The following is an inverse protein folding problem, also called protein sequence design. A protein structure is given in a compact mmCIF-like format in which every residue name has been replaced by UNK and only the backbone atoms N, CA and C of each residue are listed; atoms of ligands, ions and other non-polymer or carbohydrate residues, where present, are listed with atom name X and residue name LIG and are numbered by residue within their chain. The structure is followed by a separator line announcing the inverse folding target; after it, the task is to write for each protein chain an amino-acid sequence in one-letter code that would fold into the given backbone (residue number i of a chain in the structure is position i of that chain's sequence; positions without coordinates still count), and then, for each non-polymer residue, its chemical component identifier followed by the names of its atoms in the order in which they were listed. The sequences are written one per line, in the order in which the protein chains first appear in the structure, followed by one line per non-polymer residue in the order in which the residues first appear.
data_IF_958443538910
#
_entry.id   IF_958443538910
#
_cell.length_a   1.000
_cell.length_b   1.000
_cell.length_c   1.000
_cell.angle_alpha   90.00
_cell.angle_beta   90.00
_cell.angle_gamma   90.00
#
_symmetry.space_group_name_H-M   'P 1'
#
loop_
_entity.id
_entity.type
_entity.pdbx_description
1 polymer ?
#
# COMPACT_ATOMS: atom_id res chain seq x y z
N UNK A 1 36.21 -23.57 10.11
CA UNK A 1 35.34 -23.87 8.86
C UNK A 1 34.41 -22.72 9.83
N UNK A 2 34.47 -21.50 8.73
CA UNK A 2 33.50 -20.36 9.07
C UNK A 2 32.78 -19.95 7.83
N UNK A 3 30.98 -20.72 8.65
CA UNK A 3 30.28 -20.59 7.38
C UNK A 3 29.66 -18.97 7.79
N UNK A 4 29.87 -18.11 6.50
CA UNK A 4 29.55 -17.37 6.45
C UNK A 4 27.80 -17.23 6.11
N UNK A 5 27.12 -16.54 7.33
CA UNK A 5 25.53 -16.25 7.16
C UNK A 5 25.46 -15.35 5.70
N UNK A 6 24.91 -15.44 5.00
CA UNK A 6 24.69 -14.23 4.00
C UNK A 6 22.84 -13.93 4.76
N UNK A 7 23.49 -12.39 5.21
CA UNK A 7 22.08 -11.87 5.43
C UNK A 7 21.23 -11.00 3.78
N UNK A 8 20.29 -11.95 3.77
CA UNK A 8 19.76 -11.40 2.18
C UNK A 8 18.99 -10.32 2.80
N UNK A 9 19.33 -8.78 3.03
CA UNK A 9 18.39 -7.63 3.77
C UNK A 9 18.00 -7.64 1.94
N UNK A 10 16.85 -8.12 1.80
CA UNK A 10 16.39 -7.41 0.61
C UNK A 10 14.71 -6.60 1.13
N UNK A 11 14.91 -5.53 1.53
CA UNK A 11 13.75 -4.46 1.17
C UNK A 11 14.14 -3.01 1.72
N UNK A 12 14.91 -2.71 0.61
CA UNK A 12 15.66 -0.96 1.00
C UNK A 12 16.03 -0.66 -0.73
N UNK A 13 14.98 -0.19 -1.59
CA UNK A 13 14.95 0.36 -2.20
C UNK A 13 14.39 1.76 -2.06
N UNK A 14 14.87 2.97 -1.52
CA UNK A 14 14.33 4.12 -0.93
C UNK A 14 14.11 4.44 -2.44
N UNK A 15 13.03 4.68 -2.94
CA UNK A 15 13.01 5.20 -4.66
C UNK A 15 12.05 6.82 -3.77
N UNK A 16 13.42 7.51 -3.35
CA UNK A 16 12.62 8.86 -3.13
C UNK A 16 12.10 9.14 -4.28
N UNK A 17 10.60 8.96 -4.44
CA UNK A 17 9.93 9.61 -5.33
C UNK A 17 9.28 11.31 -4.95
N UNK A 18 10.73 12.24 -5.21
CA UNK A 18 10.49 13.64 -5.12
C UNK A 18 8.88 13.73 -5.84
N UNK A 19 8.07 13.94 -5.74
CA UNK A 19 6.92 14.69 -6.35
C UNK A 19 7.01 15.68 -6.85
N UNK A 20 7.64 16.17 -7.83
CA UNK A 20 7.41 17.34 -8.46
C UNK A 20 6.23 17.69 -8.66
N UNK A 21 6.06 18.57 -8.70
CA UNK A 21 4.76 19.06 -8.85
C UNK A 21 4.33 19.05 -10.43
N UNK A 22 4.25 18.01 -10.91
CA UNK A 22 3.59 17.92 -12.38
C UNK A 22 2.19 18.94 -12.50
N UNK A 23 2.26 20.07 -13.43
CA UNK A 23 1.13 20.27 -14.31
C UNK A 23 0.82 19.21 -14.79
N UNK A 24 -0.69 18.80 -14.45
CA UNK A 24 -1.29 17.67 -15.05
C UNK A 24 -1.96 18.10 -16.50
N UNK A 25 -1.26 17.41 -17.32
CA UNK A 25 -1.98 18.02 -19.06
C UNK A 25 -3.23 18.20 -18.29
N UNK A 26 -3.95 18.94 -19.95
CA UNK A 26 -5.69 19.11 -19.26
C UNK A 26 -6.62 17.41 -19.64
N UNK A 27 -6.00 16.54 -19.83
CA UNK A 27 -6.81 15.36 -20.38
C UNK A 27 -6.52 14.28 -19.02
N UNK A 28 -5.94 14.62 -17.46
CA UNK A 28 -5.94 13.32 -16.49
C UNK A 28 -4.80 12.33 -16.62
N UNK A 29 -4.46 11.63 -16.10
CA UNK A 29 -3.58 10.68 -16.19
C UNK A 29 -3.62 9.32 -17.38
N UNK A 30 -2.92 9.19 -17.72
CA UNK A 30 -3.11 7.67 -18.48
C UNK A 30 -3.16 6.57 -17.81
N UNK A 31 -3.89 5.45 -18.51
CA UNK A 31 -3.81 3.97 -17.56
C UNK A 31 -2.16 3.47 -17.33
N UNK A 32 -1.14 3.55 -18.06
CA UNK A 32 0.63 3.23 -17.84
C UNK A 32 0.54 3.61 -16.72
N UNK A 33 0.42 5.41 -16.38
CA UNK A 33 0.50 6.26 -15.08
C UNK A 33 -0.36 5.83 -14.00
N UNK A 34 -1.34 5.17 -14.33
CA UNK A 34 -2.14 4.86 -13.13
C UNK A 34 -1.78 3.34 -12.67
N UNK A 35 -1.27 2.72 -13.01
CA UNK A 35 -0.08 1.25 -13.39
C UNK A 35 0.12 1.50 -12.12
N UNK A 36 1.47 2.85 -12.77
CA UNK A 36 2.67 3.00 -11.59
C UNK A 36 2.15 3.51 -10.54
N UNK A 37 1.23 4.32 -10.12
CA UNK A 37 0.45 4.83 -9.18
C UNK A 37 0.03 4.07 -8.18
N UNK A 38 -0.55 2.92 -8.89
CA UNK A 38 -1.11 2.11 -7.82
C UNK A 38 -0.03 0.57 -7.37
N UNK A 39 0.92 0.59 -7.84
CA UNK A 39 2.35 -0.55 -7.80
C UNK A 39 3.00 0.44 -6.99
N UNK A 40 3.31 2.03 -6.98
CA UNK A 40 3.70 2.84 -6.19
C UNK A 40 3.30 2.53 -4.64
N UNK A 41 2.22 2.67 -4.59
CA UNK A 41 1.12 2.61 -3.28
C UNK A 41 1.17 1.49 -2.25
N UNK A 42 0.87 0.64 -3.05
CA UNK A 42 0.97 -1.37 -2.69
C UNK A 42 2.42 -1.57 -2.46
N UNK A 43 3.80 -0.92 -2.85
CA UNK A 43 4.98 -0.99 -2.64
C UNK A 43 5.30 -2.48 -3.39
N UNK A 44 4.49 -2.76 -4.64
CA UNK A 44 4.90 -3.55 -5.21
C UNK A 44 6.16 -3.90 -6.67
N UNK A 45 6.95 -4.21 -7.21
CA UNK A 45 7.59 -3.91 -8.46
C UNK A 45 6.66 -4.44 -9.73
N UNK A 46 6.80 -3.90 -10.94
CA UNK A 46 6.18 -4.50 -11.91
C UNK A 46 6.57 -5.79 -12.27
N UNK A 47 7.52 -6.19 -11.76
CA UNK A 47 8.11 -7.62 -12.28
C UNK A 47 7.59 -8.87 -11.83
N UNK A 48 6.98 -8.47 -10.25
CA UNK A 48 6.74 -9.43 -9.47
C UNK A 48 4.69 -9.54 -9.18
N UNK A 49 3.99 -8.98 -10.53
CA UNK A 49 2.47 -8.77 -10.51
C UNK A 49 2.39 -9.49 -11.83
N UNK A 50 1.38 -10.44 -11.58
CA UNK A 50 0.75 -11.24 -12.59
C UNK A 50 -0.99 -10.89 -12.59
N UNK A 51 -1.76 -11.67 -13.36
CA UNK A 51 -3.00 -11.54 -13.59
C UNK A 51 -3.56 -9.93 -13.65
N UNK A 52 -2.69 -8.95 -14.09
CA UNK A 52 -3.00 -7.25 -14.50
C UNK A 52 -4.50 -7.30 -15.12
N UNK A 53 -5.26 -6.56 -14.47
CA UNK A 53 -6.70 -6.27 -15.17
C UNK A 53 -6.91 -4.41 -14.69
N UNK A 54 -7.30 -3.98 -16.33
CA UNK A 54 -7.34 -2.96 -15.91
C UNK A 54 -8.44 -1.87 -16.80
N UNK A 55 -9.69 -1.37 -15.88
CA UNK A 55 -10.77 -1.07 -16.66
C UNK A 55 -11.00 1.16 -16.09
N UNK A 56 -11.93 1.30 -17.11
CA UNK A 56 -12.23 2.27 -16.37
C UNK A 56 -13.88 1.85 -15.94
N UNK A 57 -13.98 2.60 -14.61
CA UNK A 57 -14.77 2.76 -13.86
C UNK A 57 -15.56 4.28 -13.12
N UNK A 58 -16.58 3.86 -12.20
CA UNK A 58 -16.69 5.46 -11.49
C UNK A 58 -16.92 4.50 -9.96
N UNK A 59 -16.22 5.39 -9.17
CA UNK A 59 -16.09 5.06 -7.74
C UNK A 59 -16.71 6.44 -7.05
N UNK A 60 -17.67 6.34 -5.96
CA UNK A 60 -18.42 7.18 -5.48
C UNK A 60 -18.93 8.14 -6.35
N UNK A 61 -18.79 8.37 -7.92
CA UNK A 61 -18.91 9.43 -8.85
C UNK A 61 -17.96 10.09 -9.40
N UNK A 62 -17.04 9.56 -9.46
CA UNK A 62 -15.66 9.72 -9.64
C UNK A 62 -14.97 8.84 -10.95
N UNK A 63 -14.44 9.38 -11.93
CA UNK A 63 -13.75 8.47 -12.87
C UNK A 63 -12.52 7.86 -12.37
N UNK A 64 -12.41 6.48 -12.25
CA UNK A 64 -11.15 6.14 -12.34
C UNK A 64 -11.08 5.14 -13.04
N UNK A 65 -9.85 4.03 -13.27
CA UNK A 65 -8.90 3.61 -13.56
C UNK A 65 -8.75 2.48 -12.12
N UNK A 66 -9.28 1.00 -12.35
CA UNK A 66 -9.89 -0.16 -11.17
C UNK A 66 -8.89 -1.20 -11.76
N UNK A 67 -8.01 -0.93 -10.90
CA UNK A 67 -6.60 -1.68 -11.10
C UNK A 67 -6.82 -2.96 -10.41
N UNK A 68 -6.63 -4.14 -10.85
CA UNK A 68 -6.55 -5.79 -10.34
C UNK A 68 -4.98 -5.89 -10.52
N UNK A 69 -4.20 -6.85 -9.68
CA UNK A 69 -3.17 -7.93 -10.19
C UNK A 69 -3.28 -8.87 -8.98
N UNK A 70 -2.56 -9.71 -8.85
CA UNK A 70 -1.52 -10.46 -8.31
C UNK A 70 -0.33 -10.51 -8.07
N UNK A 71 0.07 -10.85 -6.75
CA UNK A 71 1.61 -11.27 -6.86
C UNK A 71 1.72 -12.74 -5.81
N UNK A 72 2.54 -13.46 -5.86
CA UNK A 72 3.08 -14.47 -5.05
C UNK A 72 2.75 -14.53 -3.28
N UNK A 73 2.09 -13.12 -2.97
CA UNK A 73 2.23 -12.98 -1.32
C UNK A 73 0.95 -12.27 -1.70
N UNK A 74 -0.03 -12.04 -2.24
CA UNK A 74 -1.37 -10.96 -1.37
C UNK A 74 -1.98 -10.76 -3.46
N UNK A 75 -2.99 -10.35 -3.33
CA UNK A 75 -3.79 -9.95 -4.09
C UNK A 75 -4.21 -7.97 -3.70
N UNK A 76 -4.39 -7.61 -5.03
CA UNK A 76 -4.52 -5.89 -4.27
C UNK A 76 -5.62 -5.52 -5.73
N UNK A 77 -6.35 -4.68 -4.96
CA UNK A 77 -7.56 -3.83 -6.13
C UNK A 77 -7.76 -2.25 -5.19
N UNK A 78 -7.10 -1.71 -6.36
CA UNK A 78 -7.20 -0.34 -6.26
C UNK A 78 -7.64 0.85 -7.31
N UNK A 79 -8.23 1.76 -6.98
CA UNK A 79 -9.33 2.97 -7.81
C UNK A 79 -8.05 3.82 -7.63
N UNK A 80 -7.53 4.24 -9.47
CA UNK A 80 -6.99 5.72 -9.29
C UNK A 80 -7.69 6.64 -10.13
N UNK A 81 -8.56 7.82 -9.74
CA UNK A 81 -8.65 8.92 -10.14
C UNK A 81 -8.31 8.92 -11.13
N UNK A 82 -8.56 9.19 -12.36
CA UNK A 82 -8.54 9.97 -13.16
C UNK A 82 -8.30 11.11 -13.85
N UNK A 83 -8.45 11.58 -13.17
CA UNK A 83 -8.44 13.60 -13.09
C UNK A 83 -7.43 14.07 -12.37
N UNK A 84 -6.64 12.79 -11.29
CA UNK A 84 -5.70 13.19 -10.46
C UNK A 84 -4.81 12.38 -10.18
N UNK A 85 -4.95 11.36 -10.51
CA UNK A 85 -4.18 10.11 -10.17
C UNK A 85 -4.02 9.81 -8.48
N UNK A 86 -4.80 9.83 -7.88
CA UNK A 86 -5.15 10.11 -6.33
C UNK A 86 -5.48 8.09 -6.21
N UNK A 87 -5.03 7.58 -5.23
CA UNK A 87 -5.86 6.51 -4.85
C UNK A 87 -7.01 6.93 -3.97
N UNK A 88 -8.09 6.48 -4.10
CA UNK A 88 -9.59 7.03 -3.43
C UNK A 88 -10.15 5.50 -3.41
N UNK A 89 -10.02 4.61 -4.00
CA UNK A 89 -10.09 3.02 -2.83
C UNK A 89 -9.61 2.07 -3.41
N UNK A 90 -8.92 1.40 -1.82
CA UNK A 90 -7.94 0.25 -2.13
C UNK A 90 -8.42 -0.41 -1.12
N UNK A 91 -8.30 -2.20 -1.78
CA UNK A 91 -8.81 -3.28 -0.72
C UNK A 91 -7.16 -4.18 -0.88
N UNK A 92 -6.34 -4.31 -0.65
CA UNK A 92 -4.98 -4.90 -0.28
C UNK A 92 -4.98 -6.04 0.57
N UNK A 93 -4.85 -7.57 -0.04
CA UNK A 93 -4.77 -9.00 1.02
C UNK A 93 -3.26 -8.70 1.01
N UNK A 94 -2.59 -9.94 1.72
CA UNK A 94 -1.24 -10.39 1.97
C UNK A 94 -1.81 -11.98 2.34
N UNK A 95 -1.39 -13.09 1.96
CA UNK A 95 -1.27 -14.69 2.06
C UNK A 95 -0.75 -14.41 3.58
N UNK A 96 -1.32 -15.06 4.85
CA UNK A 96 -0.91 -15.48 5.67
C UNK A 96 0.24 -16.18 5.95
N UNK A 97 0.35 -17.31 5.35
CA UNK A 97 1.55 -18.13 4.72
C UNK A 97 2.83 -17.02 4.38
N UNK A 98 2.02 -16.45 3.76
CA UNK A 98 3.66 -15.26 3.90
C UNK A 98 3.97 -14.65 4.91
N UNK A 99 3.03 -13.98 5.28
CA UNK A 99 2.96 -13.40 6.91
C UNK A 99 3.71 -13.92 7.54
N UNK A 100 3.27 -15.57 7.42
CA UNK A 100 4.08 -16.44 8.68
C UNK A 100 5.81 -16.88 8.70
N UNK A 101 6.28 -16.87 7.58
CA UNK A 101 7.19 -16.88 7.15
C UNK A 101 8.11 -16.05 6.90
N UNK A 102 7.94 -14.41 7.23
CA UNK A 102 8.90 -13.42 7.83
C UNK A 102 9.77 -13.27 8.77
N UNK A 103 10.73 -12.67 9.10
CA UNK A 103 11.42 -12.40 10.42
C UNK A 103 10.39 -11.62 11.09
N UNK A 104 10.82 -11.82 12.48
CA UNK A 104 9.97 -10.96 13.22
C UNK A 104 10.97 -9.52 13.37
N UNK A 105 10.51 -8.19 13.49
CA UNK A 105 10.87 -7.06 13.27
C UNK A 105 11.44 -6.58 14.45
N UNK A 106 12.49 -6.02 14.90
CA UNK A 106 12.76 -5.20 16.12
C UNK A 106 11.84 -4.27 17.10
N UNK A 107 11.21 -3.90 15.81
CA UNK A 107 10.13 -2.71 16.61
C UNK A 107 8.63 -2.68 15.69
N UNK A 108 8.11 -3.90 15.64
CA UNK A 108 6.94 -3.90 14.87
C UNK A 108 6.43 -2.80 14.75
N UNK A 109 5.72 -1.96 15.84
CA UNK A 109 4.92 -1.20 16.02
C UNK A 109 5.36 -0.21 14.91
N UNK A 110 6.56 0.64 14.94
CA UNK A 110 7.38 1.20 14.37
C UNK A 110 7.54 0.94 12.98
N UNK A 111 7.40 -0.34 12.75
CA UNK A 111 7.52 -0.92 11.32
C UNK A 111 6.05 -0.60 10.62
N UNK A 112 4.66 -0.96 11.59
CA UNK A 112 3.63 -0.87 10.83
C UNK A 112 3.45 0.68 10.52
N UNK A 113 4.09 1.88 11.55
CA UNK A 113 3.49 3.03 11.45
C UNK A 113 4.79 3.63 10.34
N UNK A 114 5.46 3.28 10.25
CA UNK A 114 6.30 3.59 8.98
C UNK A 114 5.27 3.19 7.63
N UNK A 115 5.10 2.22 7.40
CA UNK A 115 4.26 1.73 6.27
C UNK A 115 3.29 2.19 5.95
N UNK A 116 2.66 2.92 6.89
CA UNK A 116 0.90 3.54 7.09
C UNK A 116 1.08 4.88 6.65
N UNK A 117 2.16 5.53 7.37
CA UNK A 117 2.90 7.31 6.87
C UNK A 117 3.40 7.12 4.84
N UNK A 118 4.34 6.02 4.65
CA UNK A 118 4.58 6.12 3.47
C UNK A 118 3.59 5.93 2.44
N UNK A 119 2.18 4.73 2.58
CA UNK A 119 1.06 4.88 1.75
C UNK A 119 0.42 5.71 1.76
N UNK A 120 0.58 7.00 3.22
CA UNK A 120 -0.21 7.92 3.18
C UNK A 120 0.46 9.34 3.89
N UNK A 121 0.83 9.94 2.46
CA UNK A 121 1.84 11.07 3.04
C UNK A 121 1.39 11.84 3.18
N UNK A 122 1.69 13.21 4.20
CA UNK A 122 1.04 14.00 4.50
C UNK A 122 0.20 13.84 5.83
N UNK A 123 -0.13 12.11 6.34
CA UNK A 123 -0.23 11.67 7.45
C UNK A 123 0.31 12.40 8.62
N UNK A 124 -0.12 12.43 10.10
CA UNK A 124 0.79 12.29 11.36
C UNK A 124 0.90 11.15 12.08
N UNK A 125 2.25 10.62 12.68
CA UNK A 125 2.42 9.29 13.66
C UNK A 125 0.80 9.57 14.66
N UNK A 126 1.12 10.39 15.17
CA UNK A 126 -0.14 10.54 15.89
C UNK A 126 -1.61 10.84 15.58
N UNK A 127 -1.79 10.78 14.56
CA UNK A 127 -3.61 10.31 14.11
C UNK A 127 -3.86 8.52 13.84
N UNK A 128 -2.55 7.98 13.65
CA UNK A 128 -2.36 6.66 13.61
C UNK A 128 -3.07 5.95 14.72
N UNK A 129 -4.21 5.60 15.00
CA UNK A 129 -4.83 5.07 15.95
C UNK A 129 -4.31 3.19 15.63
N UNK A 130 -3.74 2.50 16.76
CA UNK A 130 -3.75 1.18 16.63
C UNK A 130 -3.92 0.71 17.96
N UNK A 131 -5.03 -0.57 18.10
CA UNK A 131 -5.52 -1.39 18.97
C UNK A 131 -4.96 -2.79 18.78
N UNK A 132 -4.68 -3.15 20.17
CA UNK A 132 -3.98 -4.88 20.13
C UNK A 132 -5.18 -5.66 19.98
N UNK A 133 -5.04 -6.54 19.28
CA UNK A 133 -5.93 -7.45 19.24
C UNK A 133 -5.45 -9.72 18.90
N UNK A 134 -5.69 -9.80 19.93
CA UNK A 134 -4.80 -11.39 20.06
C UNK A 134 -3.06 -10.99 19.51
N UNK A 135 -2.76 -11.49 18.18
CA UNK A 135 -1.55 -11.48 17.46
C UNK A 135 -1.95 -10.41 16.08
N UNK A 136 -2.42 -9.75 16.66
CA UNK A 136 -2.52 -8.65 15.42
C UNK A 136 -3.00 -7.34 15.66
N UNK A 137 -2.63 -6.22 15.37
CA UNK A 137 -2.82 -4.81 15.44
C UNK A 137 -4.03 -4.45 14.39
N UNK A 138 -4.88 -3.90 14.80
CA UNK A 138 -6.08 -2.81 14.51
C UNK A 138 -5.73 -1.66 14.19
N UNK A 139 -5.78 -1.22 12.79
CA UNK A 139 -5.37 0.44 12.75
C UNK A 139 -6.02 1.01 12.30
N UNK A 140 -6.88 2.09 12.76
CA UNK A 140 -7.09 3.45 11.94
C UNK A 140 -6.78 4.83 11.67
N UNK A 141 -6.69 5.23 10.70
CA UNK A 141 -6.43 6.44 10.69
C UNK A 141 -7.37 6.94 9.48
N UNK A 142 -7.42 8.52 9.33
CA UNK A 142 -8.43 9.33 8.64
C UNK A 142 -6.87 10.51 8.38
N UNK A 143 -7.44 10.67 7.05
CA UNK A 143 -6.53 11.91 6.60
C UNK A 143 -7.07 12.34 4.94
N UNK A 144 -7.41 13.46 4.83
CA UNK A 144 -7.69 14.31 3.17
C UNK A 144 -9.04 13.48 2.97
N UNK A 145 -9.48 13.66 3.27
CA UNK A 145 -11.17 12.87 3.40
C UNK A 145 -11.31 11.27 3.06
N UNK A 146 -10.22 10.65 3.55
CA UNK A 146 -10.07 8.97 3.22
C UNK A 146 -9.99 8.51 4.64
N UNK A 147 -10.97 7.45 4.79
CA UNK A 147 -10.90 6.63 6.07
C UNK A 147 -9.58 5.41 5.15
N UNK A 148 -8.66 5.41 6.63
CA UNK A 148 -8.07 3.62 5.92
C UNK A 148 -8.33 2.58 7.18
N UNK A 149 -7.82 1.83 7.25
CA UNK A 149 -8.20 0.70 7.89
C UNK A 149 -7.72 -0.43 7.87
N UNK A 150 -6.52 -1.36 8.85
CA UNK A 150 -5.71 -2.10 8.56
C UNK A 150 -5.35 -3.13 9.58
N UNK A 151 -5.06 -4.04 8.88
CA UNK A 151 -4.55 -5.66 10.27
C UNK A 151 -3.10 -5.72 9.78
N UNK A 152 -2.42 -5.51 11.00
CA UNK A 152 -0.91 -6.23 10.93
C UNK A 152 -0.07 -7.77 11.92
N UNK A 153 0.47 -7.94 11.48
CA UNK A 153 1.05 -9.40 12.59
C UNK A 153 2.14 -8.09 13.80
N UNK A 154 1.98 -8.64 14.76
CA UNK A 154 2.64 -7.98 16.04
C UNK A 154 3.91 -8.53 15.99
N UNK A 155 4.11 -9.63 15.00
CA UNK A 155 5.54 -10.14 15.88
C UNK A 155 6.42 -9.48 14.42
N UNK A 156 5.75 -9.18 13.05
CA UNK A 156 6.84 -8.79 12.13
C UNK A 156 6.26 -7.37 11.41
N UNK A 157 5.27 -6.44 11.98
CA UNK A 157 5.29 -5.50 11.70
C UNK A 157 4.63 -5.37 10.40
N UNK A 158 4.08 -6.16 9.58
CA UNK A 158 3.50 -6.48 8.10
C UNK A 158 2.08 -6.60 8.63
N UNK A 159 2.09 -4.83 7.48
CA UNK A 159 0.36 -4.82 7.05
C UNK A 159 -0.08 -5.76 6.18
N UNK A 160 -1.16 -6.99 6.50
CA UNK A 160 -1.67 -7.89 5.65
C UNK A 160 -2.88 -7.67 5.36
N UNK A 161 -3.65 -6.85 6.04
CA UNK A 161 -5.02 -6.40 5.21
C UNK A 161 -5.13 -4.42 5.52
N UNK A 162 -5.47 -3.92 4.32
CA UNK A 162 -5.37 -2.65 4.08
C UNK A 162 -6.77 -2.54 3.09
N UNK A 163 -7.41 -1.41 3.70
CA UNK A 163 -8.37 -0.93 2.74
C UNK A 163 -8.50 0.68 2.86
N UNK A 164 -8.83 1.69 2.26
CA UNK A 164 -8.55 2.35 2.19
C UNK A 164 -9.86 2.99 1.02
N UNK A 165 -10.60 4.01 1.59
CA UNK A 165 -12.11 4.70 1.21
C UNK A 165 -12.41 6.11 1.26
N UNK A 166 -12.72 6.70 0.23
CA UNK A 166 -13.33 7.99 0.00
C UNK A 166 -14.33 8.06 1.22
N UNK A 167 -14.50 9.37 1.67
CA UNK A 167 -15.50 9.46 2.29
C UNK A 167 -16.18 10.71 1.72
N UNK A 168 -17.19 10.41 2.04
CA UNK A 168 -18.80 11.70 1.43
C UNK A 168 -18.42 12.65 2.35
#
# INVERSE_FOLDING_TARGET
MHRRVVLLSAFSAALTATVSGRVLAAGGISRDEAVSLALAYAGVAKRDIFNLKIDRDEEQGVPVYSIEFETKFGDFDLCVARSSGRIIDADMEIDDEWVRRQPSAANPESEVRREVLRRVPGASSADIRLRQEGRRWEGVLRHDGMKYEFEADRRTGLIFDWTAELRA
#
